data_IF_555136880145
#
_entry.id   IF_555136880145
#
_cell.length_a   1.000
_cell.length_b   1.000
_cell.length_c   1.000
_cell.angle_alpha   90.00
_cell.angle_beta   90.00
_cell.angle_gamma   90.00
#
_symmetry.space_group_name_H-M   'P 1'
#
loop_
_entity.id
_entity.type
_entity.pdbx_description
1 polymer ?
#
# COMPACT_ATOMS: atom_id res chain seq x y z
N UNK A 1 2.14 40.86 -28.27
CA UNK A 1 3.41 40.51 -27.91
C UNK A 1 2.70 39.42 -26.70
N UNK A 2 1.74 39.65 -26.10
CA UNK A 2 0.74 39.42 -25.08
C UNK A 2 0.78 37.79 -25.24
N UNK A 3 0.74 36.74 -26.23
CA UNK A 3 -0.33 35.44 -26.13
C UNK A 3 1.13 34.41 -26.17
N UNK A 4 1.93 34.48 -26.39
CA UNK A 4 3.06 33.51 -25.97
C UNK A 4 3.46 33.75 -24.67
N UNK A 5 4.01 34.73 -23.88
CA UNK A 5 3.72 34.66 -22.51
C UNK A 5 2.60 34.14 -21.86
N UNK A 6 1.57 34.40 -22.00
CA UNK A 6 0.55 33.68 -21.54
C UNK A 6 0.20 32.03 -21.94
N UNK A 7 0.80 32.02 -22.69
CA UNK A 7 0.55 29.95 -23.05
C UNK A 7 1.55 29.31 -22.17
N UNK A 8 2.64 29.92 -22.41
CA UNK A 8 3.88 29.42 -22.05
C UNK A 8 3.42 29.13 -20.59
N UNK A 9 3.04 29.97 -19.60
CA UNK A 9 2.42 30.31 -18.37
C UNK A 9 1.66 29.10 -17.82
N UNK A 10 0.53 29.38 -18.59
CA UNK A 10 -0.44 28.46 -18.84
C UNK A 10 -0.26 26.80 -19.13
N UNK A 11 0.50 26.71 -20.03
CA UNK A 11 1.13 25.44 -19.66
C UNK A 11 2.46 24.56 -18.59
N UNK A 12 2.91 25.41 -17.82
CA UNK A 12 4.04 25.47 -16.63
C UNK A 12 2.97 24.77 -15.79
N UNK A 13 1.67 26.09 -15.71
CA UNK A 13 0.67 25.88 -14.19
C UNK A 13 -0.35 24.34 -14.70
N UNK A 14 -0.37 23.90 -15.56
CA UNK A 14 -0.93 22.75 -15.91
C UNK A 14 -0.56 21.45 -15.69
N UNK A 15 1.03 21.60 -15.81
CA UNK A 15 2.07 20.71 -16.21
C UNK A 15 2.03 20.60 -14.10
N UNK A 16 2.39 21.36 -13.33
CA UNK A 16 2.12 21.75 -11.75
C UNK A 16 1.11 21.08 -11.24
N UNK A 17 -0.54 20.94 -11.70
CA UNK A 17 -1.20 20.47 -11.24
C UNK A 17 -1.31 19.32 -11.45
N UNK A 18 -0.95 18.49 -12.91
CA UNK A 18 -0.58 17.28 -13.23
C UNK A 18 0.03 16.39 -12.00
N UNK A 19 1.52 17.31 -11.75
CA UNK A 19 2.36 16.68 -10.98
C UNK A 19 1.75 16.56 -9.54
N UNK A 20 0.85 17.32 -9.02
CA UNK A 20 0.37 17.88 -7.62
C UNK A 20 -0.72 16.41 -7.43
N UNK A 21 -1.27 15.93 -8.78
CA UNK A 21 -2.64 14.96 -8.45
C UNK A 21 -2.41 13.89 -8.60
N UNK A 22 -0.69 13.42 -9.23
CA UNK A 22 -0.08 12.55 -9.42
C UNK A 22 0.26 11.97 -8.02
N UNK A 23 0.28 12.64 -6.91
CA UNK A 23 1.05 12.19 -5.39
C UNK A 23 -0.40 11.49 -4.46
N UNK A 24 -1.63 11.18 -4.70
CA UNK A 24 -1.78 10.16 -4.60
C UNK A 24 -2.22 8.84 -4.15
N UNK A 25 -1.05 8.35 -4.41
CA UNK A 25 -1.23 6.81 -4.51
C UNK A 25 -1.02 6.39 -3.28
N UNK A 26 -2.01 6.06 -2.60
CA UNK A 26 -2.15 5.29 -1.36
C UNK A 26 -2.14 3.98 -1.20
N UNK A 27 -0.60 3.43 -0.86
CA UNK A 27 -0.24 1.83 -0.44
C UNK A 27 -0.88 1.33 0.48
N UNK A 28 -1.45 0.12 0.29
CA UNK A 28 -2.19 -0.72 1.54
C UNK A 28 -1.51 -2.13 1.23
N UNK A 29 -0.89 -2.35 2.21
CA UNK A 29 0.13 -3.76 2.04
C UNK A 29 -1.13 -4.82 2.24
N UNK A 30 -0.95 -6.17 1.68
CA UNK A 30 -1.75 -7.22 1.93
C UNK A 30 -0.53 -8.27 3.04
N UNK A 31 -1.22 -8.69 4.13
CA UNK A 31 -0.62 -10.18 4.82
C UNK A 31 -1.50 -10.76 4.94
N UNK A 32 -0.87 -12.36 4.87
CA UNK A 32 -1.31 -13.39 5.04
C UNK A 32 -1.22 -14.24 6.55
N UNK A 33 -1.91 -14.47 6.68
CA UNK A 33 -2.19 -16.09 8.38
C UNK A 33 -2.64 -17.23 7.41
N UNK A 34 -2.33 -18.67 8.36
CA UNK A 34 -2.83 -19.47 7.69
C UNK A 34 -2.27 -20.32 9.39
N UNK A 35 -3.30 -21.46 9.31
CA UNK A 35 -2.95 -22.53 10.95
C UNK A 35 -1.93 -22.99 10.79
N UNK A 36 -0.68 -23.45 9.51
CA UNK A 36 -0.01 -23.64 9.43
C UNK A 36 1.26 -22.82 9.30
N UNK A 37 1.31 -21.62 9.15
CA UNK A 37 2.32 -20.44 9.36
C UNK A 37 3.47 -20.50 10.20
N UNK A 38 4.30 -19.27 10.18
CA UNK A 38 5.43 -19.17 11.20
C UNK A 38 5.70 -17.73 11.40
N UNK A 39 5.73 -17.49 12.45
CA UNK A 39 6.05 -16.10 12.81
C UNK A 39 7.33 -15.63 13.07
N UNK A 40 8.42 -16.75 12.51
CA UNK A 40 9.52 -16.24 12.88
C UNK A 40 10.09 -16.42 11.18
N UNK A 41 9.85 -17.57 10.70
CA UNK A 41 10.13 -17.52 9.06
C UNK A 41 9.42 -17.50 7.92
N UNK A 42 8.26 -16.85 8.42
CA UNK A 42 7.02 -16.52 7.57
C UNK A 42 7.43 -14.91 7.17
N UNK A 43 7.16 -14.51 5.91
CA UNK A 43 6.93 -12.95 5.72
C UNK A 43 6.18 -12.41 5.48
N UNK A 44 5.11 -12.74 5.77
CA UNK A 44 3.00 -12.77 5.65
C UNK A 44 2.98 -12.93 4.27
N UNK A 45 3.35 -13.20 3.40
CA UNK A 45 3.01 -13.00 2.09
C UNK A 45 2.07 -14.30 1.45
N UNK A 46 1.60 -14.86 1.00
CA UNK A 46 0.42 -15.44 0.41
C UNK A 46 1.23 -16.72 0.38
N UNK A 47 1.93 -17.32 -0.05
CA UNK A 47 2.91 -18.05 -0.26
C UNK A 47 4.22 -18.65 1.22
N UNK A 48 4.14 -17.67 1.72
CA UNK A 48 5.06 -17.61 3.25
C UNK A 48 3.89 -16.90 4.33
N UNK A 49 2.93 -17.10 5.01
CA UNK A 49 2.43 -16.65 5.98
C UNK A 49 2.76 -16.99 7.08
N UNK A 50 2.52 -15.46 8.15
CA UNK A 50 2.28 -15.98 9.46
C UNK A 50 1.41 -16.54 10.10
N UNK A 51 1.16 -17.22 11.53
CA UNK A 51 0.75 -17.65 12.26
C UNK A 51 -0.32 -16.37 13.07
N UNK A 52 0.17 -16.01 13.63
CA UNK A 52 -0.57 -15.26 15.00
C UNK A 52 -1.08 -13.94 14.32
N UNK A 53 -1.89 -13.38 15.04
CA UNK A 53 -2.39 -11.99 14.78
C UNK A 53 -1.79 -11.22 15.69
N UNK A 54 -1.26 -11.73 16.30
CA UNK A 54 0.10 -10.68 17.15
C UNK A 54 1.17 -10.11 16.64
N UNK A 55 1.60 -11.12 15.56
CA UNK A 55 2.87 -11.06 14.91
C UNK A 55 2.28 -9.79 13.47
N UNK A 56 0.97 -10.19 13.38
CA UNK A 56 0.75 -9.01 11.80
C UNK A 56 0.18 -7.87 12.21
N UNK A 57 -0.01 -7.55 14.07
CA UNK A 57 -0.41 -6.38 14.57
C UNK A 57 0.25 -5.59 14.99
N UNK A 58 2.07 -5.89 15.20
CA UNK A 58 3.39 -5.92 15.51
C UNK A 58 3.41 -4.66 14.22
N UNK A 59 3.25 -5.61 12.86
CA UNK A 59 3.41 -4.80 11.32
C UNK A 59 2.82 -4.03 10.60
N UNK A 60 1.25 -4.13 10.68
CA UNK A 60 0.13 -3.80 9.76
C UNK A 60 0.10 -2.07 10.13
N UNK A 61 -0.25 -1.38 9.15
CA UNK A 61 -0.82 0.34 9.21
C UNK A 61 -1.95 0.52 8.91
N UNK A 62 -2.31 1.79 9.30
CA UNK A 62 -3.98 2.00 8.76
C UNK A 62 -4.12 1.86 7.28
N UNK A 63 -5.17 1.20 6.88
CA UNK A 63 -5.10 0.68 5.40
C UNK A 63 -4.41 -0.52 5.07
N UNK A 64 -3.68 -1.33 5.51
CA UNK A 64 -3.41 -2.54 5.64
C UNK A 64 -4.51 -3.90 5.31
N UNK A 65 -3.97 -4.75 4.58
CA UNK A 65 -5.35 -5.75 4.61
C UNK A 65 -4.43 -7.40 5.48
N UNK A 66 -5.12 -7.99 6.02
CA UNK A 66 -4.96 -9.48 7.11
C UNK A 66 -6.11 -10.30 6.19
N UNK A 67 -5.61 -10.99 5.77
CA UNK A 67 -6.13 -11.98 4.99
C UNK A 67 -5.70 -13.89 6.20
N UNK A 68 -6.85 -13.74 6.60
CA UNK A 68 -6.78 -15.24 7.58
C UNK A 68 -7.11 -16.52 6.20
N UNK A 69 -6.08 -17.39 6.15
CA UNK A 69 -6.27 -18.88 5.23
C UNK A 69 -7.30 -19.18 5.94
N UNK A 70 -7.92 -20.31 5.53
CA UNK A 70 -9.11 -21.21 5.65
C UNK A 70 -8.63 -22.37 6.75
N UNK A 71 -9.27 -22.43 8.25
CA UNK A 71 -8.62 -23.06 9.16
C UNK A 71 -8.82 -22.47 10.51
N UNK A 72 -8.18 -23.54 11.88
CA UNK A 72 -8.55 -23.17 12.79
C UNK A 72 -7.37 -22.49 13.63
N UNK A 73 -7.30 -21.29 14.34
CA UNK A 73 -5.87 -21.12 14.94
C UNK A 73 -6.72 -20.86 16.16
N UNK A 74 -5.52 -21.29 17.28
CA UNK A 74 -5.46 -21.49 18.66
C UNK A 74 -4.47 -20.63 19.80
#
# INVERSE_FOLDING_TARGET
MMNHFYKSNLTKTTLFILLVFSSFVSHSATYYLSPGGSDTSGSGSSSSPWFTLNKAWSVVRAGDIIYMKGGTYR
#
